data_IF_270343214188
#
_entry.id   IF_270343214188
#
_cell.length_a   1.000
_cell.length_b   1.000
_cell.length_c   1.000
_cell.angle_alpha   90.00
_cell.angle_beta   90.00
_cell.angle_gamma   90.00
#
_symmetry.space_group_name_H-M   'P 1'
#
loop_
_entity.id
_entity.type
_entity.pdbx_description
1 polymer ?
#
# COMPACT_ATOMS: atom_id res chain seq x y z
N UNK A 1 1.71 -0.83 15.19
CA UNK A 1 2.12 -1.83 14.78
C UNK A 1 3.37 -1.68 13.99
N UNK A 2 4.31 -2.44 13.03
CA UNK A 2 5.35 -2.14 12.31
C UNK A 2 5.25 -2.41 10.95
N UNK A 3 5.91 -1.67 10.23
CA UNK A 3 5.37 -1.85 8.98
C UNK A 3 5.62 -3.02 8.32
N UNK A 4 6.19 -4.08 8.47
CA UNK A 4 6.21 -5.60 7.89
C UNK A 4 5.02 -6.18 8.39
N UNK A 5 4.12 -5.92 9.69
CA UNK A 5 3.16 -6.80 10.37
C UNK A 5 2.25 -6.09 9.11
N UNK A 6 1.79 -4.62 9.38
CA UNK A 6 0.98 -4.00 8.42
C UNK A 6 1.05 -4.80 7.14
N UNK A 7 2.13 -4.44 6.31
CA UNK A 7 2.21 -4.79 5.41
C UNK A 7 1.87 -6.29 5.27
N UNK A 8 2.20 -7.71 5.85
CA UNK A 8 2.09 -8.85 5.59
C UNK A 8 0.19 -8.73 6.17
N UNK A 9 -0.37 -8.02 7.12
CA UNK A 9 -1.76 -8.03 7.21
C UNK A 9 -2.54 -7.73 5.49
N UNK A 10 -2.39 -6.25 5.02
CA UNK A 10 -2.48 -5.91 4.00
C UNK A 10 -2.93 -6.92 2.93
N UNK A 11 -1.13 -7.28 2.53
CA UNK A 11 -1.01 -8.38 1.55
C UNK A 11 -2.36 -9.67 1.67
N UNK A 12 -3.36 -10.15 2.38
CA UNK A 12 -4.07 -11.45 2.83
C UNK A 12 -4.71 -10.84 1.91
N UNK A 13 -5.19 -9.25 1.91
CA UNK A 13 -6.49 -9.19 1.49
C UNK A 13 -6.86 -8.95 -0.13
N UNK A 14 -7.45 -9.75 -0.56
CA UNK A 14 -7.46 -9.94 -2.00
C UNK A 14 -8.20 -8.78 -2.23
N UNK A 15 -7.53 -7.96 -3.39
CA UNK A 15 -7.96 -6.87 -4.01
C UNK A 15 -8.17 -6.56 -5.42
N UNK A 16 -8.02 -7.69 -6.15
CA UNK A 16 -7.82 -7.42 -8.02
C UNK A 16 -8.59 -6.85 -8.63
N UNK A 17 -8.31 -5.97 -9.23
CA UNK A 17 -9.33 -4.86 -10.17
C UNK A 17 -9.52 -5.88 -11.62
N UNK A 18 -10.09 -5.29 -12.30
CA UNK A 18 -10.53 -6.23 -13.27
C UNK A 18 -11.08 -5.06 -14.93
N UNK A 19 -10.49 -5.12 -15.81
CA UNK A 19 -10.27 -4.28 -16.65
C UNK A 19 -11.50 -4.54 -17.79
N UNK A 20 -12.11 -5.54 -17.20
CA UNK A 20 -13.72 -5.28 -18.27
C UNK A 20 -14.37 -4.37 -17.86
N UNK A 21 -14.97 -3.97 -16.18
CA UNK A 21 -15.43 -3.37 -14.98
C UNK A 21 -15.59 -2.01 -16.10
N UNK A 22 -16.97 -1.34 -16.19
CA UNK A 22 -17.35 -0.23 -16.46
C UNK A 22 -17.78 0.83 -15.06
N UNK A 23 -17.94 0.11 -14.10
CA UNK A 23 -17.87 0.99 -12.83
C UNK A 23 -16.06 0.78 -12.15
N UNK A 24 -16.37 2.04 -10.67
CA UNK A 24 -15.27 2.00 -9.98
C UNK A 24 -15.85 1.64 -8.52
N UNK A 25 -15.56 1.30 -7.84
CA UNK A 25 -14.19 0.09 -8.02
C UNK A 25 -14.79 -1.28 -9.25
N UNK A 26 -13.75 -1.58 -9.79
CA UNK A 26 -14.25 -2.47 -10.74
C UNK A 26 -14.80 -3.78 -10.14
N UNK A 27 -13.96 -3.73 -8.78
CA UNK A 27 -14.40 -5.18 -8.03
C UNK A 27 -14.77 -4.49 -6.73
N UNK A 28 -15.33 -5.23 -6.17
CA UNK A 28 -15.56 -4.92 -4.94
C UNK A 28 -15.17 -5.60 -3.37
N UNK A 29 -13.95 -6.40 -4.06
CA UNK A 29 -13.23 -6.89 -2.86
C UNK A 29 -12.18 -5.69 -2.74
N UNK A 30 -12.14 -5.04 -3.14
CA UNK A 30 -10.84 -3.49 -3.07
C UNK A 30 -11.88 -2.94 -1.49
N UNK A 31 -13.02 -2.76 -1.78
CA UNK A 31 -13.41 -2.52 0.02
C UNK A 31 -13.25 -3.35 0.66
N UNK A 32 -13.01 -4.76 0.73
CA UNK A 32 -12.11 -5.40 2.09
C UNK A 32 -11.18 -4.42 2.58
N UNK A 33 -10.15 -4.23 1.55
CA UNK A 33 -8.45 -3.61 2.14
C UNK A 33 -9.21 -2.01 3.04
N UNK A 34 -9.88 -1.32 1.85
CA UNK A 34 -10.46 0.06 1.95
C UNK A 34 -10.81 0.52 3.70
N UNK A 35 -11.98 -0.45 4.05
CA UNK A 35 -12.83 -0.78 5.45
C UNK A 35 -11.53 -0.87 6.54
N UNK A 36 -10.67 -1.75 6.56
CA UNK A 36 -9.47 -2.26 7.10
C UNK A 36 -8.97 -1.65 7.20
N UNK A 37 -8.55 -0.29 6.33
CA UNK A 37 -7.97 1.01 6.55
C UNK A 37 -8.38 2.20 7.07
N UNK A 38 -9.65 1.89 7.07
CA UNK A 38 -10.90 3.21 7.80
C UNK A 38 -10.88 3.34 9.42
N UNK A 39 -10.85 1.33 9.42
CA UNK A 39 -10.81 1.06 11.05
C UNK A 39 -9.48 1.80 11.28
N UNK A 40 -8.58 1.14 10.98
CA UNK A 40 -6.55 1.32 11.30
C UNK A 40 -6.97 2.80 11.20
N UNK A 41 -6.40 4.15 10.33
CA UNK A 41 -7.04 5.17 10.10
C UNK A 41 -6.85 6.19 11.71
N UNK A 42 -8.77 5.37 11.71
CA UNK A 42 -9.24 6.15 13.09
C UNK A 42 -8.73 5.44 14.39
N UNK A 43 -8.18 4.25 14.48
CA UNK A 43 -7.62 3.55 15.18
C UNK A 43 -5.93 4.70 15.81
N UNK A 44 -5.67 4.90 15.03
CA UNK A 44 -4.32 5.81 14.92
C UNK A 44 -4.39 7.38 15.29
N UNK A 45 -5.79 7.72 14.91
CA UNK A 45 -6.34 8.91 15.49
C UNK A 45 -6.12 9.93 14.37
N UNK A 46 -6.09 9.72 12.84
CA UNK A 46 -6.02 10.36 11.58
C UNK A 46 -7.95 10.81 11.98
N UNK A 47 -8.18 12.62 11.42
CA UNK A 47 -9.40 13.13 11.17
C UNK A 47 -10.12 12.78 10.13
N UNK A 48 -11.15 13.33 9.87
CA UNK A 48 -12.28 12.84 8.95
C UNK A 48 -11.85 11.89 7.42
N UNK A 49 -11.92 10.54 8.62
CA UNK A 49 -11.49 9.57 7.76
C UNK A 49 -12.93 8.87 6.81
N UNK A 50 -12.97 8.57 6.20
CA UNK A 50 -13.81 8.20 5.11
C UNK A 50 -13.60 7.30 4.41
N UNK A 51 -14.47 6.24 3.39
CA UNK A 51 -14.37 5.23 2.35
C UNK A 51 -15.77 5.64 1.95
N UNK A 52 -14.91 6.26 0.52
CA UNK A 52 -17.08 7.27 -0.09
C UNK A 52 -17.33 5.88 -1.50
N UNK A 53 -18.47 6.04 -2.14
CA UNK A 53 -18.57 4.94 -2.84
C UNK A 53 -18.23 4.59 -4.05
N UNK A 54 -17.20 5.03 -4.39
CA UNK A 54 -16.42 4.34 -5.24
C UNK A 54 -14.79 4.62 -4.63
N UNK A 55 -14.92 3.61 -3.25
CA UNK A 55 -13.80 3.26 -2.63
C UNK A 55 -12.33 3.54 -2.51
N UNK A 56 -12.45 5.05 -2.81
CA UNK A 56 -11.46 6.00 -2.45
C UNK A 56 -11.63 6.16 -0.92
N UNK A 57 -10.21 6.05 -0.12
CA UNK A 57 -10.34 5.86 1.36
C UNK A 57 -9.28 7.21 1.47
N UNK A 58 -10.19 8.56 2.49
CA UNK A 58 -9.38 9.66 2.80
C UNK A 58 -8.99 10.00 3.44
N UNK A 59 -8.36 10.66 4.11
CA UNK A 59 -8.34 11.35 5.77
C UNK A 59 -6.88 11.87 5.88
N UNK A 60 -6.86 12.50 7.36
CA UNK A 60 -5.57 13.42 7.49
C UNK A 60 -4.92 13.50 8.71
N UNK A 61 -3.92 13.93 8.58
CA UNK A 61 -3.20 14.52 10.27
C UNK A 61 -3.77 15.60 10.15
N UNK A 62 -3.89 16.61 10.75
CA UNK A 62 -4.52 18.17 11.36
C UNK A 62 -3.13 18.49 11.52
N UNK A 63 -2.55 20.00 11.39
CA UNK A 63 -1.01 20.49 11.34
C UNK A 63 -0.61 20.22 12.63
N UNK A 64 0.37 20.28 13.77
CA UNK A 64 0.67 20.38 14.87
C UNK A 64 0.86 21.92 15.44
N UNK A 65 0.40 22.23 16.36
CA UNK A 65 0.66 23.47 16.94
C UNK A 65 1.49 24.62 16.59
N UNK A 66 1.91 25.71 16.04
CA UNK A 66 2.65 26.51 15.06
C UNK A 66 3.14 26.04 13.50
N UNK A 67 2.41 24.80 12.90
CA UNK A 67 3.29 24.56 11.59
C UNK A 67 1.73 24.72 10.60
N UNK A 68 0.24 25.35 11.05
CA UNK A 68 -0.48 25.03 10.44
C UNK A 68 -0.74 26.31 9.09
N UNK A 69 0.42 27.16 8.94
CA UNK A 69 0.36 27.74 7.62
C UNK A 69 1.81 27.27 6.87
N UNK A 70 2.32 25.74 7.06
CA UNK A 70 2.64 25.21 6.09
C UNK A 70 1.93 24.60 5.04
N UNK A 71 2.81 24.25 3.78
CA UNK A 71 1.92 23.46 2.87
C UNK A 71 1.20 22.30 3.53
N UNK A 72 0.29 22.04 2.36
CA UNK A 72 -0.37 20.91 3.10
C UNK A 72 0.23 19.89 2.01
N UNK A 73 0.44 18.76 2.14
CA UNK A 73 1.30 17.46 1.76
C UNK A 73 -0.02 16.76 1.67
N UNK A 74 -0.10 15.76 0.40
CA UNK A 74 -0.64 14.49 0.47
C UNK A 74 0.45 13.50 0.27
N UNK A 75 -0.09 12.29 0.61
CA UNK A 75 0.22 11.04 0.20
C UNK A 75 -1.11 10.15 -0.30
N UNK A 76 -0.56 9.07 -1.36
CA UNK A 76 -1.48 8.40 -2.63
C UNK A 76 -0.57 7.26 -2.44
N UNK A 77 -1.39 6.07 -2.51
CA UNK A 77 -1.05 4.74 -2.68
C UNK A 77 -2.06 4.35 -3.56
N UNK A 78 -2.39 2.85 -4.02
CA UNK A 78 -3.44 2.12 -4.46
C UNK A 78 -3.72 0.72 -3.67
N UNK A 79 -5.02 0.94 -3.84
CA UNK A 79 -5.64 -0.58 -3.21
C UNK A 79 -5.21 -1.71 -3.65
N UNK A 80 -5.85 -1.82 -5.15
CA UNK A 80 -6.12 -2.85 -6.22
C UNK A 80 -4.62 -3.81 -6.48
N UNK A 81 -4.76 -4.46 -6.82
CA UNK A 81 -3.64 -5.63 -7.84
C UNK A 81 -4.39 -6.22 -8.56
N UNK A 82 -3.45 -6.37 -9.42
CA UNK A 82 -3.22 -7.11 -11.02
C UNK A 82 -3.77 -8.67 -10.37
N UNK A 83 -4.90 -8.43 -11.33
CA UNK A 83 -5.88 -9.69 -11.29
C UNK A 83 -5.34 -11.40 -11.99
N UNK A 84 -4.80 -10.92 -13.12
CA UNK A 84 -4.41 -12.34 -14.10
C UNK A 84 -3.57 -13.01 -13.70
N UNK A 85 -2.76 -13.27 -12.53
CA UNK A 85 -2.17 -14.82 -11.54
C UNK A 85 -2.68 -15.51 -10.44
N UNK A 86 -3.36 -16.44 -10.61
CA UNK A 86 -3.53 -17.23 -9.60
C UNK A 86 -4.41 -17.33 -8.47
N UNK A 87 -4.74 -17.76 -7.72
CA UNK A 87 -6.00 -18.42 -6.81
C UNK A 87 -5.99 -16.66 -6.02
N UNK A 88 -7.32 -15.87 -5.11
CA UNK A 88 -7.81 -15.32 -4.36
C UNK A 88 -7.23 -15.29 -3.28
N UNK A 89 -6.34 -16.66 -2.60
CA UNK A 89 -5.92 -16.88 -1.65
C UNK A 89 -4.07 -16.26 -1.32
N UNK A 90 -4.07 -15.01 -0.99
CA UNK A 90 -2.47 -14.98 -0.62
C UNK A 90 -2.33 -15.38 0.57
N UNK A 91 -0.61 -15.82 0.18
CA UNK A 91 -0.21 -16.38 1.38
C UNK A 91 1.93 -16.02 1.85
N UNK A 92 1.63 -15.01 2.29
CA UNK A 92 3.28 -14.22 2.24
C UNK A 92 3.73 -14.94 3.26
N UNK A 93 5.50 -15.00 2.89
CA UNK A 93 6.38 -15.95 3.00
C UNK A 93 7.36 -15.12 3.66
N UNK A 94 8.05 -15.18 4.60
CA UNK A 94 9.10 -14.19 5.44
C UNK A 94 10.63 -14.99 5.44
N UNK A 95 11.31 -15.00 4.42
CA UNK A 95 12.77 -15.05 4.24
C UNK A 95 13.82 -14.18 5.09
N UNK A 96 14.17 -14.47 5.82
CA UNK A 96 15.08 -13.76 6.93
C UNK A 96 16.01 -14.32 6.38
N UNK A 97 17.46 -12.95 6.85
CA UNK A 97 19.19 -13.06 6.76
C UNK A 97 18.98 -13.76 4.96
N UNK A 98 18.14 -13.45 4.06
CA UNK A 98 19.08 -13.51 2.70
C UNK A 98 19.72 -14.29 2.22
N UNK A 99 20.55 -15.07 2.04
CA UNK A 99 21.98 -15.26 1.43
C UNK A 99 22.09 -15.74 0.31
N UNK A 100 21.70 -15.50 -0.59
CA UNK A 100 21.51 -15.33 -1.94
C UNK A 100 21.20 -16.85 -2.51
N UNK A 101 20.76 -17.32 -2.06
CA UNK A 101 20.18 -19.02 -2.58
C UNK A 101 19.34 -19.05 -2.92
N UNK A 102 18.51 -19.73 -3.93
CA UNK A 102 17.06 -19.85 -4.63
C UNK A 102 16.32 -19.63 -3.37
N UNK A 103 15.18 -19.07 -3.60
CA UNK A 103 14.02 -18.69 -2.48
C UNK A 103 12.63 -19.56 -3.13
N UNK A 104 12.63 -20.92 -2.73
CA UNK A 104 11.27 -21.84 -3.01
C UNK A 104 10.30 -21.28 -2.29
N UNK A 105 9.58 -21.01 -3.29
CA UNK A 105 8.28 -20.47 -3.03
C UNK A 105 6.49 -21.69 -2.92
N UNK A 106 6.56 -21.54 -1.72
CA UNK A 106 6.31 -22.84 -1.53
C UNK A 106 6.15 -24.07 -1.48
N UNK A 107 5.32 -24.62 -2.11
CA UNK A 107 4.99 -26.23 -2.81
C UNK A 107 4.73 -25.80 -4.37
N UNK A 108 4.91 -24.57 -4.91
CA UNK A 108 4.41 -24.20 -5.94
C UNK A 108 5.00 -24.88 -7.13
N UNK A 109 6.24 -25.19 -6.57
CA UNK A 109 7.57 -25.43 -7.84
C UNK A 109 8.56 -24.60 -8.35
N UNK A 110 7.54 -23.20 -8.14
CA UNK A 110 8.49 -22.04 -8.47
C UNK A 110 9.63 -21.35 -7.41
N UNK A 111 10.53 -20.71 -8.01
CA UNK A 111 11.69 -20.24 -7.30
C UNK A 111 12.11 -18.82 -7.44
N UNK A 112 12.58 -17.80 -6.59
CA UNK A 112 13.22 -16.78 -6.88
C UNK A 112 14.88 -17.03 -7.17
N UNK A 113 15.76 -16.85 -7.70
CA UNK A 113 17.20 -16.73 -7.79
C UNK A 113 17.87 -15.47 -8.41
N UNK A 114 19.02 -15.49 -8.01
CA UNK A 114 20.21 -14.19 -8.85
C UNK A 114 20.25 -14.25 -10.23
N UNK A 115 20.49 -15.19 -11.08
CA UNK A 115 19.94 -15.62 -12.12
C UNK A 115 19.08 -14.85 -13.44
N UNK A 116 17.79 -15.21 -12.70
CA UNK A 116 16.65 -14.89 -13.08
C UNK A 116 16.34 -13.10 -13.01
N UNK A 117 16.27 -13.29 -11.33
CA UNK A 117 16.46 -11.84 -10.93
C UNK A 117 17.57 -11.34 -9.94
N UNK A 118 18.39 -10.77 -11.14
CA UNK A 118 20.00 -10.34 -10.64
C UNK A 118 19.90 -9.79 -9.29
N UNK A 119 18.39 -8.47 -9.27
CA UNK A 119 18.75 -7.26 -8.20
C UNK A 119 18.62 -8.07 -6.91
N UNK A 120 18.27 -9.11 -6.72
CA UNK A 120 18.21 -10.39 -4.93
C UNK A 120 19.32 -10.32 -4.74
N UNK A 121 20.54 -9.79 -5.26
CA UNK A 121 21.98 -9.89 -4.65
C UNK A 121 22.21 -8.61 -3.65
N UNK A 122 21.30 -7.60 -4.57
CA UNK A 122 20.92 -6.30 -3.67
C UNK A 122 20.14 -6.22 -1.82
N UNK A 123 19.77 -7.79 -1.61
CA UNK A 123 19.00 -8.23 -0.94
C UNK A 123 19.79 -9.11 -0.04
N UNK A 124 20.78 -8.92 -0.05
CA UNK A 124 21.75 -10.06 0.71
C UNK A 124 21.48 -9.56 2.20
N UNK A 125 21.84 -10.18 3.12
CA UNK A 125 21.55 -10.28 4.73
C UNK A 125 20.12 -9.60 4.99
N UNK A 126 18.98 -9.70 4.22
CA UNK A 126 17.77 -8.53 4.46
C UNK A 126 16.53 -9.51 4.59
N UNK A 127 15.55 -9.15 5.08
CA UNK A 127 14.32 -9.80 5.54
C UNK A 127 13.55 -10.08 3.86
N UNK A 128 13.43 -10.56 2.87
CA UNK A 128 12.27 -10.52 1.99
C UNK A 128 11.05 -11.25 2.05
N UNK A 129 9.99 -10.65 1.78
CA UNK A 129 8.95 -11.58 1.48
C UNK A 129 8.40 -11.34 0.56
N UNK A 130 8.36 -12.87 0.09
CA UNK A 130 7.43 -13.61 -0.67
C UNK A 130 6.05 -13.86 -1.08
N UNK A 131 5.43 -14.35 -2.09
CA UNK A 131 4.22 -15.67 -2.19
C UNK A 131 4.99 -17.16 -1.81
N UNK A 132 3.62 -17.78 -1.53
CA UNK A 132 3.67 -19.20 -1.92
C UNK A 132 3.93 -19.67 -3.48
N UNK A 133 4.13 -18.84 -4.46
CA UNK A 133 4.19 -18.38 -5.75
C UNK A 133 2.83 -19.32 -6.56
N UNK A 134 1.59 -19.05 -6.00
CA UNK A 134 0.10 -19.47 -6.40
C UNK A 134 -0.65 -18.15 -6.59
N UNK A 135 0.12 -17.05 -6.08
CA UNK A 135 -0.24 -15.89 -6.36
C UNK A 135 0.28 -15.02 -6.27
N UNK A 136 0.10 -13.34 -6.91
CA UNK A 136 1.17 -12.24 -6.56
C UNK A 136 1.15 -11.62 -5.55
N UNK A 137 1.97 -11.26 -5.26
CA UNK A 137 2.16 -10.72 -3.62
C UNK A 137 1.00 -9.48 -3.31
N UNK A 138 0.76 -8.87 -4.44
CA UNK A 138 0.70 -7.37 -4.48
C UNK A 138 1.32 -6.59 -3.32
N UNK A 139 2.88 -6.58 -3.17
CA UNK A 139 3.36 -5.41 -2.80
C UNK A 139 3.61 -4.21 -3.49
N UNK A 140 3.25 -4.11 -4.75
CA UNK A 140 2.73 -2.78 -5.58
C UNK A 140 0.60 -2.82 -5.20
N UNK A 141 0.18 -2.37 -4.75
CA UNK A 141 0.78 -0.86 -4.09
C UNK A 141 0.71 -0.85 -2.33
N UNK A 142 0.73 -2.29 -1.92
CA UNK A 142 0.11 -2.77 -0.45
C UNK A 142 0.96 -1.99 0.51
N UNK A 143 2.42 -1.93 -0.19
CA UNK A 143 3.67 -1.52 0.41
C UNK A 143 3.85 -0.24 0.54
N UNK A 144 3.14 0.79 -0.24
CA UNK A 144 3.15 2.18 -0.38
C UNK A 144 2.12 2.41 0.94
N UNK A 145 0.80 2.07 0.79
CA UNK A 145 0.09 1.65 2.13
C UNK A 145 0.65 1.88 3.67
N UNK A 146 1.58 0.28 3.61
CA UNK A 146 1.81 -0.02 4.72
C UNK A 146 3.17 1.01 5.21
N UNK A 147 3.96 1.97 4.32
CA UNK A 147 4.69 2.91 4.36
C UNK A 147 3.79 4.43 5.01
N UNK A 148 2.50 4.65 4.14
CA UNK A 148 1.78 5.54 4.75
C UNK A 148 1.40 5.75 6.01
N UNK A 149 0.83 4.75 6.56
CA UNK A 149 0.01 4.23 7.62
C UNK A 149 1.38 4.07 8.71
N UNK A 150 2.36 3.26 8.63
CA UNK A 150 3.51 3.77 9.66
C UNK A 150 4.04 5.21 9.94
N UNK A 151 4.29 6.19 9.01
CA UNK A 151 4.75 7.35 8.84
C UNK A 151 3.92 7.73 9.95
N UNK A 152 2.24 7.73 9.76
CA UNK A 152 1.29 8.21 10.07
C UNK A 152 1.28 8.13 11.60
N UNK A 153 1.23 7.09 11.97
CA UNK A 153 1.41 6.46 13.51
C UNK A 153 2.29 6.68 14.23
N UNK A 154 4.01 7.35 13.41
CA UNK A 154 4.95 7.20 14.05
C UNK A 154 5.06 8.75 13.90
N UNK A 155 4.58 9.38 13.56
CA UNK A 155 4.10 10.67 13.56
C UNK A 155 3.54 11.06 14.92
N UNK A 156 2.59 10.32 15.17
CA UNK A 156 1.65 10.66 16.11
C UNK A 156 2.86 10.52 17.52
N UNK A 157 2.69 8.84 17.72
CA UNK A 157 3.48 8.45 18.68
C UNK A 157 4.55 9.35 19.48
N UNK A 158 5.48 9.55 18.00
CA UNK A 158 6.53 10.24 18.82
C UNK A 158 6.44 12.39 18.54
N UNK A 159 5.28 12.44 18.38
CA UNK A 159 4.95 14.01 18.31
C UNK A 159 5.88 14.50 17.55
N UNK A 160 6.28 14.35 16.56
CA UNK A 160 7.33 14.60 15.46
C UNK A 160 5.85 15.85 14.52
N UNK A 161 6.82 17.46 15.27
CA UNK A 161 6.01 18.18 14.39
C UNK A 161 5.91 18.43 13.02
N UNK A 162 4.54 18.77 12.80
CA UNK A 162 4.19 18.33 10.78
C UNK A 162 3.17 19.56 10.38
N UNK A 163 3.12 20.39 9.35
CA UNK A 163 2.03 20.63 8.89
C UNK A 163 0.93 19.31 8.59
N UNK A 164 -0.23 20.16 8.01
CA UNK A 164 -1.58 19.15 7.07
C UNK A 164 -0.89 17.85 6.65
N UNK A 165 -0.84 16.84 6.90
CA UNK A 165 -1.04 15.60 5.75
C UNK A 165 -2.17 15.02 5.82
N UNK A 166 -2.40 14.92 4.47
CA UNK A 166 -3.75 14.46 3.57
C UNK A 166 -3.70 13.35 3.61
N UNK A 167 -3.99 12.02 3.21
CA UNK A 167 -3.90 10.59 2.66
C UNK A 167 -5.04 9.86 1.96
N UNK A 168 -5.01 9.80 0.68
CA UNK A 168 -5.55 9.10 -0.01
C UNK A 168 -5.13 7.66 -0.75
N UNK A 169 -6.04 6.50 -0.10
CA UNK A 169 -5.71 5.41 -1.54
C UNK A 169 -6.94 5.40 -2.05
N UNK A 170 -6.28 5.01 -3.36
CA UNK A 170 -7.34 5.03 -4.42
C UNK A 170 -7.22 3.41 -5.14
N UNK A 171 -8.59 2.94 -5.52
CA UNK A 171 -8.88 1.73 -6.44
C UNK A 171 -8.25 2.38 -7.74
N UNK A 172 -8.35 0.72 -8.49
CA UNK A 172 -8.53 0.83 -9.72
C UNK A 172 -7.27 1.40 -10.24
N UNK A 173 -5.84 1.50 -9.75
CA UNK A 173 -4.89 1.74 -10.65
C UNK A 173 -3.94 0.91 -11.87
N UNK A 174 -4.12 -0.13 -11.47
CA UNK A 174 -3.63 -1.24 -12.30
C UNK A 174 -4.13 -1.51 -13.77
N UNK A 175 -5.77 -0.75 -13.66
CA UNK A 175 -6.31 -0.63 -14.85
C UNK A 175 -6.26 0.79 -15.16
N UNK A 176 -5.86 1.85 -14.93
CA UNK A 176 -5.42 3.05 -15.45
C UNK A 176 -6.47 4.18 -14.97
N UNK A 177 -7.15 3.57 -13.51
CA UNK A 177 -8.65 4.31 -13.73
C UNK A 177 -8.16 5.03 -12.08
N UNK A 178 -7.52 4.56 -11.22
CA UNK A 178 -6.91 4.81 -10.45
C UNK A 178 -6.89 6.80 -9.84
N UNK A 179 -6.81 7.66 -11.10
CA UNK A 179 -7.41 8.99 -10.96
C UNK A 179 -9.12 9.68 -11.07
N UNK A 180 -9.10 8.58 -11.71
CA UNK A 180 -10.54 9.06 -12.82
C UNK A 180 -11.88 9.71 -11.58
N UNK A 181 -11.69 9.41 -10.44
CA UNK A 181 -13.01 9.88 -9.93
C UNK A 181 -12.37 10.48 -8.50
N UNK A 182 -11.14 10.59 -8.14
CA UNK A 182 -10.40 11.93 -6.48
C UNK A 182 -11.37 12.66 -6.92
N UNK A 183 -11.86 12.80 -5.15
CA UNK A 183 -11.90 13.98 -5.24
C UNK A 183 -11.11 14.99 -4.34
N UNK A 184 -10.96 16.06 -5.31
CA UNK A 184 -9.60 16.91 -4.52
C UNK A 184 -9.82 17.67 -3.55
N UNK A 185 -10.85 18.07 -3.24
CA UNK A 185 -11.70 19.19 -2.14
C UNK A 185 -11.61 18.06 -1.32
N UNK A 186 -11.98 16.71 -1.35
CA UNK A 186 -11.46 16.33 0.14
C UNK A 186 -10.74 15.82 0.25
N UNK A 187 -9.25 15.76 -0.34
CA UNK A 187 -8.50 14.89 -0.48
C UNK A 187 -7.16 16.84 -0.34
N UNK A 188 -7.92 17.93 -0.43
CA UNK A 188 -7.13 18.88 0.15
C UNK A 188 -5.53 18.90 0.38
N UNK A 189 -4.89 18.99 -0.60
CA UNK A 189 -3.49 18.89 -0.57
C UNK A 189 -2.67 20.22 -1.39
N UNK A 190 -1.68 20.67 -1.22
CA UNK A 190 -1.11 21.96 -1.75
C UNK A 190 -0.43 20.99 -3.05
N UNK A 191 0.09 20.09 -2.56
CA UNK A 191 0.60 19.12 -3.58
C UNK A 191 0.62 17.70 -2.90
N UNK A 192 0.87 16.82 -3.67
CA UNK A 192 1.02 15.38 -3.39
C UNK A 192 2.02 14.23 -3.81
N UNK A 193 2.33 13.38 -3.21
CA UNK A 193 3.37 11.93 -3.78
C UNK A 193 2.52 10.77 -3.73
N UNK A 194 3.07 10.14 -4.39
CA UNK A 194 2.52 8.70 -4.87
C UNK A 194 3.55 7.82 -4.30
N UNK A 195 3.25 7.23 -3.55
CA UNK A 195 4.52 6.30 -3.04
C UNK A 195 4.25 4.91 -3.08
N UNK A 196 4.71 4.55 -4.32
CA UNK A 196 4.33 4.21 -5.32
C UNK A 196 6.11 3.74 -6.41
N UNK A 197 6.49 2.56 -6.83
CA UNK A 197 7.57 2.90 -7.68
C UNK A 197 8.33 1.30 -7.61
N UNK A 198 9.33 1.60 -8.57
CA UNK A 198 9.94 -0.08 -9.06
C UNK A 198 11.47 -0.25 -8.69
N UNK A 199 12.16 1.09 -8.21
CA UNK A 199 13.85 1.04 -7.58
C UNK A 199 13.98 1.81 -6.40
N UNK A 200 14.16 1.04 -5.24
CA UNK A 200 14.59 2.15 -3.85
C UNK A 200 15.24 2.80 -3.96
N UNK A 201 14.77 3.65 -3.53
CA UNK A 201 15.62 5.51 -3.27
C UNK A 201 15.13 6.37 -4.85
N UNK A 202 14.62 5.86 -5.60
CA UNK A 202 14.13 6.54 -6.77
C UNK A 202 12.83 7.47 -6.29
N UNK A 203 12.85 8.71 -6.81
CA UNK A 203 11.68 9.91 -6.64
C UNK A 203 11.16 10.42 -7.38
#
# INVERSE_FOLDING_TARGET
MDIKQRFLNYATIYTGSSEGSSVTPSTKEQFNLAHELEQEMNEIGLSDVLVDENCYVYGFLPATKGYENCKHIGFIAHLDIVSDFGTREIKPQVVKDYNGNAISLGTSGRFLDTEQFPHLKNALGKTIITTDGNTVLGADDKAGIAEIMTMCSELIEKQIPHGKISICFTPDEEIGHGAALLDLDKFDADYAFTVDGSSPGEI
#
